data_IF_370340504850
#
_entry.id   IF_370340504850
#
_cell.length_a   1.000
_cell.length_b   1.000
_cell.length_c   1.000
_cell.angle_alpha   90.00
_cell.angle_beta   90.00
_cell.angle_gamma   90.00
#
_symmetry.space_group_name_H-M   'P 1'
#
loop_
_entity.id
_entity.type
_entity.pdbx_description
1 polymer ?
#
# COMPACT_ATOMS: atom_id res chain seq x y z
N UNK A 1 -30.75 -9.11 18.73
CA UNK A 1 -29.72 -9.16 18.64
C UNK A 1 -28.92 -8.70 17.18
N UNK A 2 -28.20 -7.20 16.80
CA UNK A 2 -27.24 -7.26 15.76
C UNK A 2 -26.06 -8.28 15.88
N UNK A 3 -26.06 -8.95 14.88
CA UNK A 3 -24.81 -9.69 14.87
C UNK A 3 -23.67 -8.38 15.44
N UNK A 4 -22.48 -8.79 15.89
CA UNK A 4 -21.34 -7.75 15.97
C UNK A 4 -20.41 -7.94 14.40
N UNK A 5 -19.55 -6.83 14.38
CA UNK A 5 -18.74 -7.05 12.35
C UNK A 5 -18.13 -8.20 13.15
N UNK A 6 -17.25 -8.36 14.12
CA UNK A 6 -16.54 -9.51 14.34
C UNK A 6 -17.48 -11.16 14.17
N UNK A 7 -18.26 -11.03 14.11
CA UNK A 7 -19.26 -12.38 14.01
C UNK A 7 -19.64 -12.64 12.79
N UNK A 8 -19.29 -11.57 11.54
CA UNK A 8 -19.76 -11.47 10.50
C UNK A 8 -18.48 -11.73 9.10
N UNK A 9 -17.08 -11.67 10.06
CA UNK A 9 -16.19 -11.78 9.24
C UNK A 9 -15.92 -12.97 8.42
N UNK A 10 -15.60 -13.16 7.31
CA UNK A 10 -15.29 -14.07 6.70
C UNK A 10 -14.09 -14.05 5.88
N UNK A 11 -13.43 -15.10 5.75
CA UNK A 11 -11.75 -15.12 5.64
C UNK A 11 -11.65 -15.22 3.96
N UNK A 12 -11.42 -14.35 3.10
CA UNK A 12 -10.82 -14.66 1.85
C UNK A 12 -9.25 -14.91 1.23
N UNK A 13 -8.57 -15.40 0.44
CA UNK A 13 -7.54 -15.84 0.27
C UNK A 13 -7.28 -14.88 -1.38
N UNK A 14 -6.22 -14.68 -1.36
CA UNK A 14 -5.29 -14.13 -2.94
C UNK A 14 -5.60 -14.82 -3.75
N UNK A 15 -6.01 -14.48 -4.89
CA UNK A 15 -5.77 -15.26 -6.41
C UNK A 15 -4.21 -15.50 -6.35
N UNK A 16 -4.56 -17.01 -6.56
CA UNK A 16 -3.22 -17.65 -6.90
C UNK A 16 -2.37 -17.80 -5.68
N UNK A 17 -2.80 -17.44 -4.77
CA UNK A 17 -1.53 -17.52 -3.34
C UNK A 17 -2.11 -17.81 -1.87
N UNK A 18 -2.36 -19.19 -1.83
CA UNK A 18 -3.84 -19.12 -0.24
C UNK A 18 -2.72 -18.76 1.30
N UNK A 19 -1.22 -18.21 0.62
CA UNK A 19 -1.50 -18.17 1.98
C UNK A 19 -0.93 -16.90 3.01
N UNK A 20 -2.12 -15.95 1.72
CA UNK A 20 -2.35 -14.06 1.81
C UNK A 20 -3.80 -14.21 2.09
N UNK A 21 -4.09 -14.04 2.91
CA UNK A 21 -5.66 -13.79 3.54
C UNK A 21 -6.30 -12.06 3.94
N UNK A 22 -7.17 -11.91 3.67
CA UNK A 22 -7.83 -10.77 4.39
C UNK A 22 -9.43 -11.57 4.53
N UNK A 23 -9.85 -10.50 6.24
CA UNK A 23 -11.12 -10.90 6.40
C UNK A 23 -12.21 -9.61 5.98
N UNK A 24 -13.45 -10.04 5.58
CA UNK A 24 -14.21 -8.82 5.21
C UNK A 24 -15.84 -9.34 5.59
N UNK A 25 -16.53 -8.44 6.08
CA UNK A 25 -17.95 -8.75 6.17
C UNK A 25 -18.61 -8.05 5.36
N UNK A 26 -20.04 -8.86 4.70
CA UNK A 26 -20.68 -8.22 3.75
C UNK A 26 -21.58 -7.24 4.65
N UNK A 27 -22.11 -5.81 4.53
CA UNK A 27 -23.13 -5.25 5.07
C UNK A 27 -22.58 -3.75 4.42
N UNK A 28 -23.88 -2.64 5.01
CA UNK A 28 -23.80 -1.47 4.51
C UNK A 28 -22.53 -0.47 5.73
N UNK A 29 -22.04 -0.15 5.18
CA UNK A 29 -20.96 0.44 5.92
C UNK A 29 -20.28 2.26 5.23
N UNK A 30 -20.55 2.75 6.42
CA UNK A 30 -20.28 4.66 6.26
C UNK A 30 -18.69 4.83 6.11
N UNK A 31 -18.00 5.09 5.43
CA UNK A 31 -16.97 5.95 5.99
C UNK A 31 -16.90 7.11 5.48
N UNK A 32 -15.85 8.06 5.36
CA UNK A 32 -15.52 9.83 5.92
C UNK A 32 -16.00 10.07 4.21
N UNK A 33 -16.13 8.94 3.24
CA UNK A 33 -15.76 9.76 1.91
C UNK A 33 -17.24 8.96 0.92
N UNK A 34 -16.96 7.66 2.06
CA UNK A 34 -18.20 6.66 0.64
C UNK A 34 -18.97 6.01 1.42
N UNK A 35 -19.90 5.08 0.90
CA UNK A 35 -20.64 4.19 1.70
C UNK A 35 -20.36 3.08 0.49
N UNK A 36 -19.88 1.77 1.36
CA UNK A 36 -19.20 0.94 1.15
C UNK A 36 -20.26 -0.43 1.22
N UNK A 37 -20.07 -2.10 0.43
CA UNK A 37 -20.91 -2.93 1.20
C UNK A 37 -20.31 -4.42 1.85
N UNK A 38 -18.89 -3.96 1.89
CA UNK A 38 -17.70 -4.51 2.46
C UNK A 38 -17.06 -3.84 3.71
N UNK A 39 -17.06 -4.34 5.09
CA UNK A 39 -16.08 -4.23 5.82
C UNK A 39 -14.65 -5.32 5.35
N UNK A 40 -13.56 -4.24 5.37
CA UNK A 40 -12.29 -4.93 5.01
C UNK A 40 -11.78 -4.97 6.05
N UNK A 41 -10.77 -5.98 6.63
CA UNK A 41 -9.85 -5.80 7.92
C UNK A 41 -8.55 -6.45 7.08
N UNK A 42 -7.58 -5.42 6.89
CA UNK A 42 -6.50 -5.96 6.27
C UNK A 42 -5.02 -5.42 7.60
N UNK A 43 -5.50 -5.43 8.56
CA UNK A 43 -4.85 -5.61 10.16
C UNK A 43 -3.95 -6.36 10.15
N UNK A 44 -4.27 -7.44 10.21
CA UNK A 44 -3.42 -9.20 10.11
C UNK A 44 -1.85 -8.55 9.31
N UNK A 45 -2.16 -8.19 8.30
CA UNK A 45 -1.31 -8.00 7.21
C UNK A 45 -0.08 -6.42 7.52
N UNK A 46 -1.22 -5.93 8.41
CA UNK A 46 -0.24 -4.58 8.75
C UNK A 46 0.96 -4.96 9.77
N UNK A 47 0.46 -5.51 11.08
CA UNK A 47 1.00 -5.97 12.01
C UNK A 47 1.68 -7.26 12.55
N UNK A 48 0.91 -8.38 11.58
CA UNK A 48 2.04 -9.98 11.64
C UNK A 48 2.70 -10.03 10.92
N UNK A 49 4.54 -10.16 11.62
CA UNK A 49 5.42 -10.31 10.70
C UNK A 49 5.15 -11.56 9.66
N UNK A 50 4.56 -12.75 10.30
CA UNK A 50 4.67 -13.73 8.79
C UNK A 50 3.72 -13.21 7.79
N UNK A 51 2.32 -12.81 8.08
CA UNK A 51 1.84 -12.12 7.13
C UNK A 51 1.86 -11.21 6.30
N UNK A 52 2.68 -9.97 6.72
CA UNK A 52 3.34 -8.92 6.13
C UNK A 52 4.15 -9.72 5.42
N UNK A 53 4.88 -10.40 5.76
CA UNK A 53 6.52 -10.89 4.72
C UNK A 53 5.51 -12.06 3.86
N UNK A 54 4.92 -12.55 3.66
CA UNK A 54 4.02 -13.29 2.49
C UNK A 54 3.37 -12.17 1.38
N UNK A 55 2.73 -11.33 2.01
CA UNK A 55 2.12 -10.19 1.24
C UNK A 55 3.34 -9.19 0.40
N UNK A 56 4.39 -9.07 1.31
CA UNK A 56 5.50 -8.39 0.37
C UNK A 56 5.85 -8.99 -0.75
N UNK A 57 6.39 -10.19 -0.32
CA UNK A 57 6.58 -11.45 -1.82
C UNK A 57 5.69 -11.19 -2.47
N UNK A 58 3.99 -11.20 -2.76
CA UNK A 58 3.08 -11.16 -3.38
C UNK A 58 3.05 -9.86 -4.25
N UNK A 59 3.04 -8.44 -3.46
CA UNK A 59 3.79 -7.74 -4.36
C UNK A 59 4.65 -7.64 -4.95
N UNK A 60 5.97 -7.75 -4.39
CA UNK A 60 6.93 -7.91 -5.68
C UNK A 60 6.39 -8.88 -6.71
N UNK A 61 6.13 -9.75 -6.85
CA UNK A 61 5.93 -10.47 -7.68
C UNK A 61 4.46 -9.93 -9.00
N UNK A 62 4.02 -8.81 -8.11
CA UNK A 62 2.91 -7.99 -9.05
C UNK A 62 3.80 -6.95 -9.31
N UNK A 63 4.89 -6.34 -8.95
CA UNK A 63 5.64 -5.25 -9.31
C UNK A 63 6.95 -5.90 -10.39
N UNK A 64 7.64 -7.04 -10.30
CA UNK A 64 8.45 -6.97 -11.02
C UNK A 64 8.37 -7.13 -12.66
N UNK A 65 9.18 -6.57 -13.33
CA UNK A 65 9.20 -6.57 -15.03
C UNK A 65 8.09 -5.61 -15.13
N UNK A 66 7.77 -4.82 -14.44
CA UNK A 66 6.83 -3.82 -14.38
C UNK A 66 7.28 -2.38 -14.44
N UNK A 67 8.05 -2.46 -13.34
CA UNK A 67 8.95 -1.09 -12.42
C UNK A 67 10.29 -1.51 -12.70
N UNK A 68 11.19 -0.60 -13.14
CA UNK A 68 12.56 -1.00 -13.66
C UNK A 68 13.48 -0.38 -12.03
N UNK A 69 12.82 0.98 -11.57
CA UNK A 69 13.65 1.22 -10.54
C UNK A 69 13.23 1.55 -9.20
N UNK A 70 13.19 1.13 -8.22
CA UNK A 70 12.98 1.53 -6.82
C UNK A 70 14.05 2.07 -5.33
N UNK A 71 14.04 3.33 -5.16
CA UNK A 71 14.78 3.95 -4.37
C UNK A 71 14.40 4.14 -3.15
N UNK A 72 12.97 4.13 -3.03
CA UNK A 72 12.31 4.32 -1.59
C UNK A 72 10.46 4.13 -1.87
N UNK A 73 10.29 3.63 -0.40
CA UNK A 73 8.81 3.10 -0.81
C UNK A 73 8.56 3.89 0.83
N UNK A 74 7.79 4.92 0.14
CA UNK A 74 6.40 5.62 1.02
C UNK A 74 5.14 4.96 1.62
N UNK A 75 5.33 4.45 3.42
CA UNK A 75 4.03 3.94 4.03
C UNK A 75 2.67 5.19 4.40
N UNK A 76 2.08 5.05 4.14
CA UNK A 76 0.63 5.32 4.42
C UNK A 76 0.25 4.32 5.78
N UNK A 77 -1.25 4.45 6.26
CA UNK A 77 -2.18 3.94 6.91
C UNK A 77 -1.56 2.84 7.98
N UNK A 78 -0.38 3.03 8.54
CA UNK A 78 0.36 2.11 9.68
C UNK A 78 1.32 0.77 8.56
N UNK A 79 1.00 1.00 7.20
CA UNK A 79 2.14 -0.14 6.69
C UNK A 79 3.38 0.09 6.88
N UNK A 80 3.88 0.55 7.67
CA UNK A 80 5.77 0.22 7.92
C UNK A 80 6.35 -1.08 7.97
N UNK A 81 5.81 -1.79 8.64
CA UNK A 81 6.05 -3.49 8.87
C UNK A 81 6.28 -4.16 7.48
N UNK A 82 4.87 -3.80 6.78
CA UNK A 82 4.72 -4.36 5.43
C UNK A 82 5.79 -3.82 4.74
N UNK A 83 6.16 -2.40 4.59
CA UNK A 83 7.13 -1.86 3.86
C UNK A 83 8.32 -2.10 4.18
N UNK A 84 8.70 -2.74 4.99
CA UNK A 84 9.93 -2.95 5.52
C UNK A 84 10.32 -4.42 4.77
N UNK A 85 9.15 -5.27 4.98
CA UNK A 85 9.67 -6.75 4.42
C UNK A 85 9.52 -6.20 2.66
N UNK A 86 8.67 -5.30 1.95
CA UNK A 86 8.92 -4.98 0.55
C UNK A 86 10.16 -4.46 0.37
N UNK A 87 10.44 -3.49 0.97
CA UNK A 87 12.21 -3.09 0.66
C UNK A 87 13.05 -4.42 0.66
N UNK A 88 12.62 -5.51 1.64
CA UNK A 88 13.44 -6.53 1.58
C UNK A 88 13.40 -7.17 0.66
N UNK A 89 12.15 -7.65 -0.18
CA UNK A 89 11.86 -8.32 -1.29
C UNK A 89 12.63 -7.44 -2.60
N UNK A 90 12.37 -6.51 -2.91
CA UNK A 90 12.86 -5.60 -3.76
C UNK A 90 14.33 -5.79 -3.61
N UNK A 91 15.10 -5.67 -2.24
CA UNK A 91 16.84 -6.10 -2.76
C UNK A 91 16.83 -7.23 -3.27
N UNK A 92 16.15 -8.16 -3.23
CA UNK A 92 16.29 -9.78 -3.51
C UNK A 92 16.53 -9.66 -5.74
N UNK A 93 16.31 -8.69 -5.73
CA UNK A 93 16.66 -8.59 -7.24
C UNK A 93 15.41 -8.21 -8.41
N UNK A 94 15.93 -7.89 -9.58
CA UNK A 94 14.81 -7.40 -10.54
C UNK A 94 14.31 -6.28 -10.29
N UNK A 95 14.88 -5.10 -9.51
CA UNK A 95 14.53 -3.84 -9.56
C UNK A 95 16.09 -3.27 -9.31
N UNK A 96 16.17 -2.37 -9.82
CA UNK A 96 17.02 -1.08 -10.03
C UNK A 96 17.29 -0.45 -8.38
N UNK A 97 17.99 0.19 -7.73
CA UNK A 97 17.89 1.15 -7.10
C UNK A 97 19.32 2.47 -7.12
N UNK A 98 19.04 3.37 -7.71
CA UNK A 98 19.83 4.60 -7.31
C UNK A 98 20.95 5.32 -6.04
N UNK A 99 20.46 4.49 -5.01
CA UNK A 99 20.44 5.15 -3.91
C UNK A 99 22.10 4.57 -3.53
N UNK A 100 23.29 5.70 -3.58
CA UNK A 100 24.47 5.15 -3.41
C UNK A 100 25.14 4.28 -1.83
N UNK A 101 23.94 3.58 -1.56
CA UNK A 101 24.10 2.50 -0.24
C UNK A 101 23.41 1.00 -0.37
N UNK A 102 22.75 0.98 -2.07
CA UNK A 102 22.50 0.23 -2.38
C UNK A 102 21.01 -0.29 -1.80
N UNK A 103 20.61 0.34 -0.74
CA UNK A 103 19.36 -0.37 -0.17
C UNK A 103 18.19 0.90 -0.31
N UNK A 104 17.09 0.37 -0.25
CA UNK A 104 16.02 1.45 -0.19
C UNK A 104 15.36 2.30 1.09
N UNK A 105 14.73 3.21 0.80
CA UNK A 105 14.86 3.87 2.27
C UNK A 105 12.92 3.29 2.62
N UNK A 106 12.90 3.44 3.56
CA UNK A 106 11.21 3.04 3.79
C UNK A 106 11.29 3.91 4.91
N UNK A 107 10.29 5.13 4.54
CA UNK A 107 9.81 6.47 5.49
C UNK A 107 8.35 6.82 5.37
N UNK A 108 7.84 7.29 5.99
CA UNK A 108 6.89 7.53 6.25
C UNK A 108 6.30 9.31 6.37
N UNK A 109 5.38 9.71 5.76
CA UNK A 109 4.61 11.04 6.05
C UNK A 109 4.51 11.26 7.79
N UNK A 110 4.34 12.52 7.88
CA UNK A 110 3.85 13.31 8.89
C UNK A 110 2.46 14.02 7.88
N UNK A 111 1.06 13.97 8.66
CA UNK A 111 -0.08 14.54 8.61
C UNK A 111 0.06 15.65 8.93
N UNK A 112 -0.42 16.89 8.88
CA UNK A 112 -0.71 17.98 9.80
C UNK A 112 -2.44 18.02 10.30
N UNK A 113 -2.99 19.33 10.96
CA UNK A 113 -4.38 18.81 11.58
C UNK A 113 -4.96 19.60 10.11
N UNK A 114 -4.51 20.04 9.01
CA UNK A 114 -5.36 20.28 7.81
C UNK A 114 -5.11 18.88 7.07
N UNK A 115 -4.68 18.05 7.10
CA UNK A 115 -4.63 16.95 6.26
C UNK A 115 -3.77 17.37 5.11
N UNK A 116 -2.61 17.78 5.09
CA UNK A 116 -1.56 18.21 4.39
C UNK A 116 -0.22 16.68 4.99
N UNK A 117 0.00 16.13 3.87
CA UNK A 117 1.31 15.71 4.20
C UNK A 117 2.62 15.89 3.69
N UNK A 118 3.51 15.94 4.63
CA UNK A 118 4.65 16.58 4.51
C UNK A 118 5.85 15.53 5.00
N UNK A 119 7.22 16.00 4.84
CA UNK A 119 8.29 14.85 4.93
C UNK A 119 9.05 15.56 5.99
N UNK A 120 9.75 15.31 7.31
CA UNK A 120 10.89 16.09 7.73
C UNK A 120 12.13 16.07 7.18
N UNK A 121 12.98 16.96 7.60
CA UNK A 121 14.12 17.90 6.62
C UNK A 121 15.10 16.68 6.26
N UNK A 122 15.36 15.41 7.22
CA UNK A 122 16.03 14.63 7.65
C UNK A 122 15.99 13.17 6.69
N UNK A 123 14.39 13.35 6.03
CA UNK A 123 13.88 12.24 5.40
C UNK A 123 13.13 12.36 3.73
N UNK A 124 13.76 14.42 3.79
CA UNK A 124 13.83 14.91 2.17
C UNK A 124 14.87 14.20 1.35
N UNK A 125 15.97 13.08 1.82
CA UNK A 125 17.09 12.82 1.17
C UNK A 125 16.59 10.86 0.61
N UNK A 126 15.21 10.94 0.93
CA UNK A 126 14.48 9.15 0.61
C UNK A 126 13.52 10.13 -0.79
N UNK A 127 13.58 11.59 -0.71
CA UNK A 127 12.23 11.88 -1.56
C UNK A 127 12.90 12.51 -2.65
N UNK A 128 13.16 13.25 -2.39
CA UNK A 128 14.18 14.08 -3.52
C UNK A 128 15.12 13.23 -4.27
N UNK A 129 14.76 13.40 -6.45
CA UNK A 129 15.39 12.84 -7.10
C UNK A 129 15.03 11.42 -6.93
N UNK A 130 14.41 10.47 -6.30
CA UNK A 130 14.02 9.29 -6.13
C UNK A 130 13.11 8.81 -6.77
N UNK A 131 13.17 7.09 -6.93
CA UNK A 131 11.84 6.73 -7.49
C UNK A 131 10.78 6.30 -6.61
N UNK A 132 9.78 6.23 -6.28
CA UNK A 132 9.15 6.05 -5.30
C UNK A 132 8.13 5.33 -5.29
N UNK A 133 7.78 4.04 -4.87
CA UNK A 133 6.89 3.32 -4.33
C UNK A 133 5.94 3.89 -3.48
N UNK A 134 4.59 4.09 -3.55
CA UNK A 134 3.48 4.51 -2.62
C UNK A 134 3.05 2.84 -1.87
N UNK A 135 2.76 2.95 -0.25
CA UNK A 135 2.37 1.95 0.34
C UNK A 135 1.35 2.29 1.11
N UNK A 136 0.33 1.60 0.34
CA UNK A 136 -1.39 2.03 1.36
C UNK A 136 -1.83 0.89 1.88
N UNK A 137 -3.10 0.91 2.82
CA UNK A 137 -3.45 -0.06 2.90
C UNK A 137 -4.48 -0.86 1.77
N UNK A 138 -5.18 0.74 1.49
CA UNK A 138 -6.47 0.45 0.82
C UNK A 138 -6.74 1.47 -0.30
N UNK A 139 -7.28 1.18 -1.17
CA UNK A 139 -7.28 2.22 -1.93
C UNK A 139 -9.40 2.25 -2.27
N UNK A 140 -9.79 3.12 -2.21
CA UNK A 140 -11.66 3.29 -2.45
C UNK A 140 -11.48 4.44 -3.98
N UNK A 141 -11.07 5.76 -3.42
CA UNK A 141 -11.41 6.60 -4.71
C UNK A 141 -10.04 6.81 -4.90
N UNK A 142 -9.08 7.04 -4.46
CA UNK A 142 -7.34 7.56 -4.44
C UNK A 142 -7.31 8.91 -3.82
N UNK A 143 -7.88 9.21 -3.40
CA UNK A 143 -8.21 11.20 -2.97
C UNK A 143 -6.88 10.51 -2.30
N UNK A 144 -6.87 9.97 -1.36
CA UNK A 144 -5.40 10.27 -0.20
C UNK A 144 -4.18 9.59 -1.02
N UNK A 145 -4.36 8.88 -1.45
CA UNK A 145 -3.20 8.82 -2.61
C UNK A 145 -2.72 9.98 -3.48
N UNK A 146 -3.97 10.80 -4.28
CA UNK A 146 -3.47 11.48 -5.21
C UNK A 146 -2.91 12.62 -4.40
N UNK A 147 -3.38 12.77 -3.34
CA UNK A 147 -2.46 13.81 -2.71
C UNK A 147 -0.92 13.73 -2.09
N UNK A 148 -0.35 12.47 -1.63
CA UNK A 148 0.44 11.72 -1.53
C UNK A 148 1.37 11.97 -2.82
N UNK A 149 0.43 11.17 -3.97
CA UNK A 149 1.35 11.61 -5.02
C UNK A 149 1.58 13.16 -5.34
N UNK A 150 0.97 14.36 -4.87
CA UNK A 150 1.40 15.84 -5.19
C UNK A 150 2.17 15.99 -4.57
N UNK A 151 2.53 15.75 -3.08
CA UNK A 151 3.49 15.93 -1.76
C UNK A 151 4.63 15.42 -2.35
N UNK A 152 5.12 14.04 -2.86
CA UNK A 152 6.15 13.77 -3.16
C UNK A 152 6.83 14.14 -4.63
N UNK A 153 5.71 14.71 -5.24
CA UNK A 153 6.12 15.60 -7.00
C UNK A 153 6.95 17.14 -6.37
N UNK A 154 6.30 17.65 -5.10
CA UNK A 154 6.00 18.52 -4.23
C UNK A 154 7.86 18.62 -3.82
N UNK A 155 8.27 17.60 -3.44
CA UNK A 155 9.76 17.17 -2.93
C UNK A 155 10.50 16.42 -3.99
N UNK A 156 10.12 16.90 -5.39
CA UNK A 156 10.97 16.33 -6.26
C UNK A 156 10.78 14.89 -6.11
N UNK A 157 10.46 13.97 -5.88
CA UNK A 157 10.33 12.57 -5.97
C UNK A 157 9.83 12.55 -7.30
N UNK A 158 9.68 11.19 -7.70
CA UNK A 158 9.28 11.07 -8.91
C UNK A 158 8.36 9.23 -8.30
N UNK A 159 6.63 9.60 -8.38
CA UNK A 159 6.30 8.10 -7.95
C UNK A 159 5.95 6.81 -9.17
N UNK A 160 6.88 5.91 -9.26
CA UNK A 160 6.58 5.03 -10.38
C UNK A 160 5.98 4.01 -9.42
N UNK A 161 5.26 3.59 -9.03
CA UNK A 161 3.75 2.76 -8.64
C UNK A 161 3.09 3.05 -7.19
N UNK A 162 2.01 2.44 -6.81
CA UNK A 162 1.40 2.28 -5.90
C UNK A 162 1.19 0.67 -5.71
N UNK A 163 1.47 0.86 -4.45
CA UNK A 163 1.01 -0.93 -3.74
C UNK A 163 0.44 -0.74 -2.68
N UNK A 164 -1.02 -1.48 -2.84
CA UNK A 164 -1.96 -1.58 -1.49
C UNK A 164 -2.07 -2.80 -1.40
N UNK A 165 -2.95 -3.52 0.19
CA UNK A 165 -3.71 -4.57 0.24
C UNK A 165 -5.06 -4.59 -0.65
N UNK A 166 -5.84 -3.92 -0.67
CA UNK A 166 -6.85 -4.04 -1.03
C UNK A 166 -6.71 -2.43 -2.12
N UNK A 167 -7.49 -2.58 -3.91
CA UNK A 167 -7.76 -1.53 -4.13
C UNK A 167 -9.08 -1.93 -5.66
N UNK A 168 -10.12 -0.57 -5.21
CA UNK A 168 -10.96 -0.91 -6.10
C UNK A 168 -10.57 -0.44 -7.34
N UNK A 169 -9.85 0.31 -7.63
CA UNK A 169 -8.95 0.97 -8.70
C UNK A 169 -7.79 0.94 -9.71
N UNK A 170 -7.39 0.50 -10.38
CA UNK A 170 -6.22 -0.16 -11.15
C UNK A 170 -4.94 1.28 -11.33
N UNK A 171 -5.65 2.67 -11.34
CA UNK A 171 -4.58 3.55 -11.58
C UNK A 171 -5.01 4.97 -10.68
N UNK A 172 -4.25 5.30 -10.25
CA UNK A 172 -4.71 6.76 -9.94
C UNK A 172 -3.43 7.55 -10.10
N UNK A 173 -4.23 8.89 -10.94
CA UNK A 173 -3.31 10.09 -10.91
C UNK A 173 -2.61 10.16 -12.07
N UNK A 174 -2.61 8.74 -12.71
CA UNK A 174 -1.69 8.19 -13.83
C UNK A 174 -1.06 7.73 -13.37
N UNK A 175 -0.94 6.81 -12.33
CA UNK A 175 0.08 5.94 -11.24
C UNK A 175 -0.46 4.65 -11.32
N UNK A 176 0.29 3.68 -11.97
CA UNK A 176 -0.72 2.20 -12.18
C UNK A 176 -0.28 1.95 -10.21
N UNK A 177 -1.42 1.31 -10.00
CA UNK A 177 -1.85 0.19 -8.82
C UNK A 177 -1.68 -1.34 -8.76
N UNK A 178 -0.66 -1.41 -8.14
CA UNK A 178 -0.61 -2.92 -7.56
C UNK A 178 -1.37 -3.64 -6.48
N UNK A 179 -2.02 -4.56 -6.53
CA UNK A 179 -2.87 -5.09 -5.44
C UNK A 179 -2.47 -6.05 -4.94
N UNK A 180 -2.56 -6.31 -3.91
CA UNK A 180 -3.07 -7.98 -3.10
C UNK A 180 -4.46 -8.49 -3.72
N UNK A 181 -5.62 -7.97 -2.95
CA UNK A 181 -6.36 -8.22 -3.59
C UNK A 181 -7.42 -6.50 -4.44
N UNK A 182 -8.20 -7.36 -4.94
CA UNK A 182 -9.20 -6.06 -5.40
C UNK A 182 -10.87 -6.83 -5.36
N UNK A 183 -12.00 -5.42 -6.15
CA UNK A 183 -13.22 -5.94 -5.81
C UNK A 183 -13.96 -7.09 -6.40
N UNK A 184 -13.19 -7.48 -7.15
CA UNK A 184 -13.57 -9.14 -7.81
C UNK A 184 -13.37 -10.27 -6.97
N UNK A 185 -12.38 -10.16 -6.01
CA UNK A 185 -12.39 -10.91 -4.90
C UNK A 185 -13.55 -11.12 -3.82
N UNK A 186 -13.68 -10.40 -3.76
CA UNK A 186 -15.34 -10.29 -2.93
C UNK A 186 -16.68 -10.73 -3.55
N UNK A 187 -17.18 -11.44 -2.72
CA UNK A 187 -18.56 -11.95 -3.01
C UNK A 187 -19.32 -10.87 -3.43
N UNK A 188 -20.45 -11.27 -4.75
CA UNK A 188 -20.82 -10.10 -5.41
C UNK A 188 -22.46 -10.28 -4.54
#
# INVERSE_FOLDING_TARGET
MEKSISDRLMKFYARNDKSVTINAAQGHFATSQSHINYYIDVTRIKVRVSEAREAAKFLRERMVNRIESIDSIVCLDETQVLGAFLGEEVEKGGFITNNAHETEYVVCPEENSIHQFMFRENNRLAICGKNVIILVDSISTGTTVKRMIECIRYYGGKVCGIASIFSTVDEVYGVKVYTIFDGEDLPG
#
